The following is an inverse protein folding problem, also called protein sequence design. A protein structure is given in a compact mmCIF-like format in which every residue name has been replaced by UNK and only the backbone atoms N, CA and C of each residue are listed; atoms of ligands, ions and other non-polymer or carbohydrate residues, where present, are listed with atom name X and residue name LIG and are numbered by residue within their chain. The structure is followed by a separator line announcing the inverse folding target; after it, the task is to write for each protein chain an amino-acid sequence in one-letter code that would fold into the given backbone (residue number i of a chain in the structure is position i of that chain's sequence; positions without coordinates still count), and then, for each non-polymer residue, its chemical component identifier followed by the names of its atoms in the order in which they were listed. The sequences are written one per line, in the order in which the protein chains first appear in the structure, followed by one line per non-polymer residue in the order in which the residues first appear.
data_IF_019009135250
#
_entry.id   IF_019009135250
#
_cell.length_a   1.000
_cell.length_b   1.000
_cell.length_c   1.000
_cell.angle_alpha   90.00
_cell.angle_beta   90.00
_cell.angle_gamma   90.00
#
_symmetry.space_group_name_H-M   'P 1'
#
loop_
_entity.id
_entity.type
_entity.pdbx_description
1 polymer ?
#
# COMPACT_ATOMS: atom_id res chain seq x y z
N UNK A 1 28.68 18.26 -35.07
CA UNK A 1 27.48 18.95 -34.71
C UNK A 1 26.70 17.72 -33.69
N UNK A 2 26.18 18.30 -32.84
CA UNK A 2 25.68 17.07 -31.76
C UNK A 2 24.59 17.00 -32.14
N UNK A 3 24.02 15.33 -32.14
CA UNK A 3 23.13 14.55 -31.77
C UNK A 3 22.62 14.15 -31.05
N UNK A 4 22.06 14.23 -29.58
CA UNK A 4 21.91 13.68 -28.39
C UNK A 4 21.19 12.74 -28.37
N UNK A 5 21.60 11.80 -28.52
CA UNK A 5 20.52 10.48 -27.98
C UNK A 5 19.97 10.63 -26.42
N UNK A 6 18.80 10.74 -26.45
CA UNK A 6 18.12 10.95 -25.04
C UNK A 6 17.89 9.89 -24.94
N UNK A 7 18.37 8.98 -24.22
CA UNK A 7 18.62 7.98 -23.48
C UNK A 7 17.17 8.29 -22.44
N UNK A 8 16.21 7.76 -22.72
CA UNK A 8 15.05 7.28 -22.58
C UNK A 8 15.07 7.04 -20.93
N UNK A 9 15.41 7.00 -20.18
CA UNK A 9 15.70 6.14 -18.51
C UNK A 9 14.25 5.60 -18.40
N UNK A 10 13.89 4.71 -18.97
CA UNK A 10 12.79 3.55 -18.25
C UNK A 10 13.15 3.72 -16.66
N UNK A 11 12.37 4.43 -16.29
CA UNK A 11 12.09 4.73 -14.91
C UNK A 11 11.04 3.32 -14.88
N UNK A 12 11.74 2.28 -13.97
CA UNK A 12 11.17 0.93 -13.89
C UNK A 12 9.60 1.18 -13.73
N UNK A 13 8.57 0.57 -14.46
CA UNK A 13 7.64 0.41 -14.75
C UNK A 13 6.81 -0.03 -12.98
N UNK A 14 6.44 1.02 -12.41
CA UNK A 14 5.74 0.68 -11.29
C UNK A 14 4.66 -0.01 -11.48
N UNK A 15 4.73 -1.53 -10.61
CA UNK A 15 4.25 -2.41 -10.61
C UNK A 15 2.95 -2.06 -10.49
N UNK A 16 1.87 -1.72 -11.87
CA UNK A 16 0.64 -1.35 -11.98
C UNK A 16 -0.70 -2.17 -10.92
N UNK A 17 -0.19 -3.57 -10.55
CA UNK A 17 -1.54 -4.11 -10.13
C UNK A 17 -2.37 -3.33 -8.93
N UNK A 18 -1.57 -2.07 -8.20
CA UNK A 18 -1.66 -1.44 -7.34
C UNK A 18 -3.06 0.04 -7.39
N UNK A 19 -3.08 0.03 -8.36
CA UNK A 19 -3.62 1.54 -8.77
C UNK A 19 -5.27 1.36 -8.03
N UNK A 20 -4.55 2.07 -6.80
CA UNK A 20 -5.55 3.09 -6.25
C UNK A 20 -7.25 2.73 -5.63
N UNK A 21 -7.69 1.60 -6.00
CA UNK A 21 -9.14 0.84 -6.04
C UNK A 21 -9.03 -0.62 -6.03
N UNK A 22 -8.30 -1.28 -4.98
CA UNK A 22 -8.12 -2.73 -4.30
C UNK A 22 -9.70 -2.35 -3.13
N UNK A 23 -10.34 -3.14 -3.92
CA UNK A 23 -11.42 -3.29 -2.03
C UNK A 23 -10.73 -4.54 -1.06
N UNK A 24 -11.22 -4.47 -0.12
CA UNK A 24 -10.75 -5.36 0.68
C UNK A 24 -10.69 -6.67 0.43
N UNK A 25 -11.87 -7.34 -0.51
CA UNK A 25 -12.18 -8.59 -0.93
C UNK A 25 -11.02 -9.21 -1.95
N UNK A 26 -11.14 -8.00 -2.93
CA UNK A 26 -9.43 -8.31 -4.01
C UNK A 26 -8.77 -8.37 -3.32
N UNK A 27 -8.17 -7.77 -2.13
CA UNK A 27 -7.01 -7.44 -1.60
C UNK A 27 -6.58 -8.98 -0.77
N UNK A 28 -7.64 -9.45 -0.32
CA UNK A 28 -8.01 -10.46 0.55
C UNK A 28 -7.84 -12.23 -0.54
N UNK A 29 -8.49 -12.43 -1.48
CA UNK A 29 -8.12 -12.98 -2.79
C UNK A 29 -6.44 -12.70 -2.95
N UNK A 30 -5.96 -11.80 -3.31
CA UNK A 30 -4.60 -11.84 -3.69
C UNK A 30 -3.81 -12.04 -2.93
N UNK A 31 -3.93 -11.92 -1.37
CA UNK A 31 -2.84 -12.75 -0.65
C UNK A 31 -2.88 -13.63 -0.04
N UNK A 32 -4.66 -14.60 -0.64
CA UNK A 32 -5.06 -15.43 -0.61
C UNK A 32 -4.67 -16.73 -1.71
N UNK A 33 -4.69 -15.90 -2.63
CA UNK A 33 -3.85 -16.78 -4.00
C UNK A 33 -2.51 -16.96 -4.28
N UNK A 34 -1.32 -16.02 -3.74
CA UNK A 34 -0.35 -15.83 -3.85
C UNK A 34 0.50 -16.84 -2.45
N UNK A 35 -0.62 -17.22 -2.33
CA UNK A 35 -0.32 -18.58 -0.57
C UNK A 35 -0.59 -19.87 -1.15
N UNK A 36 -0.29 -20.21 -2.32
CA UNK A 36 -0.59 -22.03 -2.59
C UNK A 36 -0.69 -23.15 -1.27
N UNK A 37 -0.36 -22.01 -0.42
CA UNK A 37 -0.44 -23.76 0.93
C UNK A 37 -1.33 -22.72 2.43
N UNK A 38 -1.59 -23.83 2.52
CA UNK A 38 -3.02 -24.05 3.67
C UNK A 38 -3.13 -23.17 5.15
N UNK A 39 -1.97 -22.55 4.72
CA UNK A 39 -1.52 -21.53 5.67
C UNK A 39 -1.41 -19.67 5.48
N UNK A 40 -2.09 -19.39 4.33
CA UNK A 40 -2.26 -18.32 4.01
C UNK A 40 -2.58 -16.90 4.55
N UNK A 41 -2.68 -17.34 5.98
CA UNK A 41 -2.67 -16.19 6.83
C UNK A 41 -1.67 -15.93 7.53
N UNK A 42 -1.33 -17.16 7.45
CA UNK A 42 -0.13 -17.98 8.83
C UNK A 42 0.83 -16.39 9.11
N UNK A 43 1.50 -16.52 8.00
CA UNK A 43 2.18 -14.92 7.88
C UNK A 43 2.06 -13.65 8.01
N UNK A 44 0.76 -13.68 7.80
CA UNK A 44 -0.06 -11.95 7.30
C UNK A 44 -0.02 -11.06 8.72
N UNK A 45 1.15 -9.83 8.70
CA UNK A 45 0.74 -9.26 9.74
C UNK A 45 -0.94 -8.16 10.04
N UNK A 46 -1.51 -8.59 10.64
CA UNK A 46 -2.48 -7.49 10.73
C UNK A 46 -2.38 -6.73 11.96
N UNK A 47 -2.62 -5.56 12.06
CA UNK A 47 -2.55 -4.24 13.12
C UNK A 47 -3.68 -3.29 12.74
N UNK A 48 -5.00 -3.16 13.37
CA UNK A 48 -6.14 -2.16 13.44
C UNK A 48 -5.26 -0.71 14.17
N UNK A 49 -5.85 0.33 13.58
CA UNK A 49 -5.36 1.55 14.26
C UNK A 49 -6.40 2.67 13.86
N UNK A 50 -5.99 3.73 14.59
CA UNK A 50 -6.83 5.47 14.19
C UNK A 50 -6.26 6.26 13.72
N UNK A 51 -6.38 6.77 12.84
CA UNK A 51 -6.08 7.80 12.11
C UNK A 51 -7.07 9.07 11.89
N UNK A 52 -6.88 9.94 11.70
CA UNK A 52 -7.48 11.23 12.22
C UNK A 52 -9.10 10.98 12.41
N UNK A 53 -9.35 10.26 13.11
CA UNK A 53 -10.80 9.48 13.48
C UNK A 53 -11.39 8.67 12.97
N UNK A 54 -10.59 8.03 11.80
CA UNK A 54 -10.88 7.02 10.81
C UNK A 54 -10.47 5.87 11.32
N UNK A 55 -10.55 4.33 11.03
CA UNK A 55 -10.63 3.33 11.34
C UNK A 55 -9.50 2.59 10.52
N UNK A 56 -8.45 1.87 10.70
CA UNK A 56 -7.67 1.59 9.63
C UNK A 56 -7.03 0.08 9.79
N UNK A 57 -7.20 -0.50 8.94
CA UNK A 57 -6.38 -2.04 8.92
C UNK A 57 -5.07 -2.41 7.76
N UNK A 58 -3.98 -2.30 8.70
CA UNK A 58 -3.02 -2.95 8.51
C UNK A 58 -2.54 -3.96 8.15
N UNK A 59 -1.89 -4.42 7.03
CA UNK A 59 -1.94 -6.07 6.52
C UNK A 59 -0.64 -5.83 5.84
N UNK A 60 0.25 -6.67 6.56
CA UNK A 60 1.50 -7.16 5.68
C UNK A 60 2.14 -8.75 5.74
N UNK A 61 2.41 -8.47 4.16
CA UNK A 61 2.52 -10.01 3.39
C UNK A 61 4.11 -10.00 3.10
N UNK A 62 4.84 -10.67 4.34
CA UNK A 62 5.91 -11.06 4.13
C UNK A 62 6.06 -11.98 2.64
N UNK A 63 5.35 -12.52 2.42
CA UNK A 63 5.63 -13.09 0.37
C UNK A 63 5.67 -11.70 -0.27
N UNK A 64 5.11 -10.64 -0.13
CA UNK A 64 5.34 -9.56 -1.78
C UNK A 64 6.53 -8.59 -0.70
N UNK A 65 6.50 -9.14 0.28
CA UNK A 65 7.47 -7.85 1.34
C UNK A 65 6.51 -6.55 0.61
N UNK A 66 5.38 -6.16 1.13
CA UNK A 66 4.14 -5.57 0.56
C UNK A 66 3.37 -5.31 1.80
N UNK A 67 3.12 -4.04 2.29
CA UNK A 67 1.75 -3.49 2.88
C UNK A 67 0.78 -2.75 2.60
N UNK A 68 -0.51 -3.13 3.07
CA UNK A 68 -1.99 -2.45 2.81
C UNK A 68 -2.43 -1.63 3.64
N UNK A 69 -2.65 -1.09 3.61
CA UNK A 69 -3.71 -0.34 4.37
C UNK A 69 -4.80 -0.07 3.99
N UNK A 70 -6.36 -0.45 4.99
CA UNK A 70 -7.70 -0.60 3.91
C UNK A 70 -8.18 0.56 5.42
N UNK A 71 -9.05 1.58 4.86
CA UNK A 71 -9.82 1.74 5.39
C UNK A 71 -11.39 1.22 5.88
N UNK A 72 -11.30 0.94 6.88
CA UNK A 72 -12.60 -0.06 7.62
C UNK A 72 -13.87 0.99 7.14
N UNK A 73 -13.99 1.95 7.11
CA UNK A 73 -15.10 2.49 6.94
C UNK A 73 -16.13 2.35 5.50
N UNK A 74 -14.57 2.52 4.35
CA UNK A 74 -15.29 2.52 2.86
C UNK A 74 -14.76 0.71 2.90
N UNK A 75 -14.01 0.40 3.14
CA UNK A 75 -13.28 -1.34 2.56
C UNK A 75 -12.36 -0.89 1.79
N UNK A 76 -11.80 0.12 1.64
CA UNK A 76 -10.78 0.13 0.51
C UNK A 76 -9.36 -0.01 0.93
N UNK A 77 -8.33 -0.10 0.27
CA UNK A 77 -7.14 0.17 0.38
C UNK A 77 -6.78 1.88 0.01
N UNK A 78 -6.41 2.45 1.29
CA UNK A 78 -5.93 3.83 0.79
C UNK A 78 -4.54 3.87 0.67
N UNK A 79 -3.26 2.46 0.92
CA UNK A 79 -2.06 2.68 0.59
C UNK A 79 -1.82 2.02 0.55
N UNK A 80 -0.91 1.48 -0.56
CA UNK A 80 0.02 0.53 -0.91
C UNK A 80 1.55 0.83 -0.81
N UNK A 81 2.65 -0.06 -0.29
CA UNK A 81 4.00 0.24 -0.32
C UNK A 81 4.32 -1.18 0.43
N UNK A 82 6.29 -1.26 -0.45
CA UNK A 82 7.19 -2.25 -0.07
C UNK A 82 7.72 -1.97 1.64
N UNK A 83 7.76 -2.97 2.11
CA UNK A 83 8.40 -2.87 3.67
C UNK A 83 6.93 -3.16 4.50
N UNK A 84 7.33 -3.18 6.16
CA UNK A 84 6.70 -3.48 7.22
C UNK A 84 6.08 -2.18 8.23
N UNK A 85 6.51 -1.00 8.03
CA UNK A 85 6.48 0.11 8.56
C UNK A 85 4.60 0.40 8.47
N UNK A 86 4.32 0.76 9.50
CA UNK A 86 2.82 1.29 9.06
C UNK A 86 3.00 2.61 9.20
N UNK A 87 2.40 3.05 7.72
CA UNK A 87 2.46 4.27 7.40
C UNK A 87 1.07 4.84 7.56
N UNK A 88 0.99 6.29 6.76
CA UNK A 88 -0.15 6.61 7.27
C UNK A 88 -0.84 7.02 5.88
N UNK A 89 -2.71 6.63 5.99
CA UNK A 89 -3.04 6.90 5.23
C UNK A 89 -3.74 8.37 4.59
N UNK A 90 -3.15 9.67 5.37
CA UNK A 90 -3.13 10.75 5.04
C UNK A 90 -1.73 11.23 5.03
N UNK A 91 -1.04 10.77 4.26
CA UNK A 91 0.40 11.93 4.12
C UNK A 91 -0.05 13.09 3.79
N UNK A 92 0.73 13.79 4.51
CA UNK A 92 0.36 15.37 4.92
C UNK A 92 1.40 15.54 3.72
N UNK A 93 0.61 16.92 2.78
CA UNK A 93 1.59 17.15 1.45
C UNK A 93 2.66 17.64 2.34
N UNK A 94 3.91 17.93 1.43
CA UNK A 94 5.51 18.47 1.62
C UNK A 94 4.93 20.01 2.35
N UNK A 95 4.08 20.59 2.20
CA UNK A 95 3.72 21.85 2.39
C UNK A 95 2.64 22.17 2.97
N UNK A 96 1.90 21.29 3.51
CA UNK A 96 0.92 21.49 4.58
C UNK A 96 1.27 21.37 5.75
N UNK A 97 1.43 22.35 6.29
CA UNK A 97 1.55 22.70 8.18
C UNK A 97 0.31 23.34 8.63
N UNK A 98 -0.42 22.32 9.93
CA UNK A 98 -1.36 22.07 10.47
C UNK A 98 -1.43 21.28 11.74
N UNK A 99 -2.62 21.52 13.16
CA UNK A 99 -1.70 20.78 14.04
C UNK A 99 -2.11 19.14 13.92
N UNK A 100 -2.56 18.97 12.56
CA UNK A 100 -2.54 17.46 12.11
C UNK A 100 -1.25 17.04 11.36
N UNK A 101 -0.74 17.71 10.83
CA UNK A 101 0.37 17.89 9.53
C UNK A 101 1.43 18.69 10.12
N UNK A 102 2.32 18.98 11.44
CA UNK A 102 3.65 19.40 11.45
C UNK A 102 4.46 19.70 10.75
#
# INVERSE_FOLDING_TARGET
MLSGFSTFVFAAQDSEPFKSDITLEYLLEVLASESIERDALAGITTKTFTEQGASFTYYYSPSLQRSFIVDNEIGRVCKTYSGSEILSCFPCAKSEVSATCP
#
